data_IF_695291956695
#
_entry.id   IF_695291956695
#
_cell.length_a   1.000
_cell.length_b   1.000
_cell.length_c   1.000
_cell.angle_alpha   90.00
_cell.angle_beta   90.00
_cell.angle_gamma   90.00
#
_symmetry.space_group_name_H-M   'P 1'
#
loop_
_entity.id
_entity.type
_entity.pdbx_description
1 polymer ?
#
# COMPACT_ATOMS: atom_id res chain seq x y z
N UNK A 1 -7.87 -56.64 -21.52
CA UNK A 1 -7.54 -55.64 -22.02
C UNK A 1 -7.81 -54.07 -21.00
N UNK A 2 -9.27 -53.91 -20.70
CA UNK A 2 -9.77 -52.53 -20.47
C UNK A 2 -8.95 -52.32 -18.97
N UNK A 3 -9.37 -53.32 -18.14
CA UNK A 3 -8.44 -53.39 -16.50
C UNK A 3 -6.91 -52.39 -16.82
N UNK A 4 -6.17 -53.13 -17.38
CA UNK A 4 -4.45 -52.64 -17.55
C UNK A 4 -4.58 -51.20 -17.68
N UNK A 5 -5.48 -51.00 -18.71
CA UNK A 5 -5.29 -49.69 -19.73
C UNK A 5 -6.15 -48.62 -18.27
N UNK A 6 -7.08 -49.15 -17.60
CA UNK A 6 -7.22 -48.00 -16.64
C UNK A 6 -6.52 -48.31 -15.61
N UNK A 7 -5.60 -49.10 -14.83
CA UNK A 7 -4.18 -48.76 -14.07
C UNK A 7 -3.08 -47.81 -14.98
N UNK A 8 -3.20 -48.02 -16.16
CA UNK A 8 -1.75 -47.33 -16.66
C UNK A 8 -2.37 -45.81 -16.62
N UNK A 9 -3.93 -45.33 -16.51
CA UNK A 9 -4.45 -43.95 -16.95
C UNK A 9 -5.04 -43.46 -15.42
N UNK A 10 -4.58 -44.14 -14.49
CA UNK A 10 -4.65 -43.72 -12.95
C UNK A 10 -3.35 -43.44 -12.11
N UNK A 11 -2.28 -44.37 -12.74
CA UNK A 11 -1.42 -44.16 -12.53
C UNK A 11 -0.81 -42.98 -13.25
N UNK A 12 -1.00 -42.17 -14.43
CA UNK A 12 -0.73 -41.55 -15.14
C UNK A 12 -1.50 -40.06 -14.26
N UNK A 13 -2.53 -39.85 -14.03
CA UNK A 13 -3.49 -39.40 -13.59
C UNK A 13 -2.92 -38.40 -12.30
N UNK A 14 -2.75 -39.74 -11.71
CA UNK A 14 -1.76 -39.73 -9.94
C UNK A 14 -0.37 -38.85 -10.44
N UNK A 15 0.78 -38.82 -11.40
CA UNK A 15 1.95 -38.71 -11.07
C UNK A 15 1.87 -37.10 -11.59
N UNK A 16 1.03 -36.95 -12.31
CA UNK A 16 0.48 -35.52 -12.53
C UNK A 16 -0.44 -34.56 -11.77
N UNK A 17 -0.99 -35.34 -11.03
CA UNK A 17 -1.37 -34.68 -9.49
C UNK A 17 -0.44 -34.01 -8.54
N UNK A 18 0.76 -35.25 -8.51
CA UNK A 18 1.81 -35.24 -7.40
C UNK A 18 2.74 -33.94 -7.89
N UNK A 19 3.23 -33.81 -9.09
CA UNK A 19 3.62 -32.92 -9.72
C UNK A 19 3.54 -31.82 -9.88
N UNK A 20 2.40 -31.23 -10.30
CA UNK A 20 1.26 -30.47 -9.81
C UNK A 20 1.22 -29.67 -8.53
N UNK A 21 0.99 -30.73 -7.76
CA UNK A 21 1.18 -30.06 -5.94
C UNK A 21 2.82 -29.65 -5.59
N UNK A 22 3.69 -30.60 -6.25
CA UNK A 22 5.14 -30.82 -5.48
C UNK A 22 5.46 -28.85 -6.43
N UNK A 23 4.80 -28.65 -7.42
CA UNK A 23 5.58 -27.23 -8.10
C UNK A 23 4.65 -26.13 -7.79
N UNK A 24 3.34 -26.40 -7.27
CA UNK A 24 2.27 -25.16 -6.25
C UNK A 24 3.19 -25.08 -5.20
N UNK A 25 3.90 -26.17 -4.25
CA UNK A 25 4.62 -25.63 -2.92
C UNK A 25 5.65 -25.26 -3.69
N UNK A 26 6.51 -25.91 -4.33
CA UNK A 26 7.74 -25.10 -4.46
C UNK A 26 7.90 -24.02 -4.59
N UNK A 27 6.97 -23.44 -6.12
CA UNK A 27 6.95 -22.03 -6.43
C UNK A 27 6.40 -21.14 -4.42
N UNK A 28 5.61 -21.45 -4.02
CA UNK A 28 5.22 -21.08 -2.74
C UNK A 28 5.94 -20.76 -1.66
N UNK A 29 6.71 -21.79 -1.27
CA UNK A 29 7.49 -21.85 -0.30
C UNK A 29 8.68 -21.52 -0.72
N UNK A 30 9.59 -21.53 -1.88
CA UNK A 30 10.88 -21.71 -1.95
C UNK A 30 10.89 -20.52 -3.17
N UNK A 31 9.80 -19.55 -3.86
CA UNK A 31 10.17 -18.49 -4.58
C UNK A 31 9.06 -17.86 -3.64
N UNK A 32 9.69 -17.29 -2.44
CA UNK A 32 8.40 -16.27 -2.07
C UNK A 32 9.65 -15.05 -2.44
N UNK A 33 9.68 -14.15 -2.91
CA UNK A 33 10.44 -13.04 -3.41
C UNK A 33 11.18 -12.60 -1.96
N UNK A 34 12.77 -12.63 -1.91
CA UNK A 34 13.46 -12.38 -0.95
C UNK A 34 12.97 -10.79 -0.83
N UNK A 35 12.38 -9.60 -0.30
CA UNK A 35 12.15 -8.97 -0.53
C UNK A 35 13.68 -8.00 0.02
N UNK A 36 14.13 -7.41 -1.02
CA UNK A 36 15.29 -6.84 -0.85
C UNK A 36 15.56 -6.13 0.97
N UNK A 37 15.68 -6.73 1.54
CA UNK A 37 15.97 -5.65 2.87
C UNK A 37 15.92 -4.12 2.70
N UNK A 38 14.93 -3.59 2.89
CA UNK A 38 14.89 -2.29 2.71
C UNK A 38 15.75 -1.64 3.37
N UNK A 39 17.00 -0.90 3.36
CA UNK A 39 17.90 -0.28 4.23
C UNK A 39 17.19 0.19 5.55
N UNK A 40 17.18 -0.36 6.29
CA UNK A 40 17.03 0.30 7.97
C UNK A 40 17.31 1.84 7.66
N UNK A 41 16.28 2.87 8.07
CA UNK A 41 16.41 4.04 8.11
C UNK A 41 17.23 4.36 9.50
N UNK A 42 18.29 4.77 9.30
CA UNK A 42 19.17 5.39 10.26
C UNK A 42 18.00 6.26 11.32
N UNK A 43 17.93 5.36 12.70
CA UNK A 43 17.49 6.20 13.89
C UNK A 43 17.65 7.78 13.50
N UNK A 44 16.41 8.72 13.75
CA UNK A 44 16.33 10.07 14.33
C UNK A 44 17.21 10.32 15.84
N UNK A 45 17.89 9.08 16.09
CA UNK A 45 17.88 8.92 17.71
C UNK A 45 19.34 10.01 17.94
N UNK A 46 20.54 10.69 17.17
CA UNK A 46 21.04 11.53 17.43
C UNK A 46 20.47 13.00 17.49
N UNK A 47 19.04 12.99 17.11
CA UNK A 47 18.42 14.26 17.35
C UNK A 47 17.07 14.18 18.43
N UNK A 48 17.21 14.68 20.07
CA UNK A 48 16.28 14.17 20.61
C UNK A 48 15.20 15.33 20.17
N UNK A 49 15.73 16.85 20.66
CA UNK A 49 14.85 17.72 20.33
C UNK A 49 14.26 17.77 19.48
N UNK A 50 14.48 17.12 18.04
CA UNK A 50 13.93 17.02 16.95
C UNK A 50 11.95 16.21 16.68
N UNK A 51 12.47 14.91 17.83
CA UNK A 51 12.43 13.96 18.33
C UNK A 51 10.60 14.06 18.81
N UNK A 52 10.94 15.40 19.79
CA UNK A 52 10.28 16.24 21.16
C UNK A 52 9.26 16.58 20.46
N UNK A 53 9.77 17.51 19.25
CA UNK A 53 9.16 18.69 18.44
C UNK A 53 8.05 17.79 17.54
N UNK A 54 8.53 16.41 16.66
CA UNK A 54 7.60 15.59 15.77
C UNK A 54 6.42 15.38 16.67
N UNK A 55 7.24 14.64 17.96
CA UNK A 55 5.54 14.74 19.17
C UNK A 55 4.27 15.58 19.11
N UNK A 56 5.07 16.53 19.81
CA UNK A 56 4.16 17.98 20.05
C UNK A 56 3.63 18.25 18.74
N UNK A 57 4.22 17.73 17.49
CA UNK A 57 3.87 18.24 16.14
C UNK A 57 1.91 17.43 15.99
N UNK A 58 2.55 15.89 16.36
CA UNK A 58 1.58 14.87 16.41
C UNK A 58 0.45 15.27 17.37
N UNK A 59 0.79 15.51 18.77
CA UNK A 59 -0.44 15.77 19.69
C UNK A 59 -1.51 16.89 19.07
N UNK A 60 -0.88 17.81 18.55
CA UNK A 60 -1.62 18.35 18.12
C UNK A 60 -2.62 18.46 16.87
N UNK A 61 -2.15 17.94 15.68
CA UNK A 61 -3.03 17.47 14.63
C UNK A 61 -3.77 16.26 15.02
N UNK A 62 -3.79 15.36 16.24
CA UNK A 62 -4.91 14.49 16.47
C UNK A 62 -6.00 14.77 16.71
N UNK A 63 -6.58 15.78 17.01
CA UNK A 63 -8.25 16.33 16.91
C UNK A 63 -8.23 16.60 15.52
N UNK A 64 -7.79 16.97 14.65
CA UNK A 64 -8.31 17.33 13.20
C UNK A 64 -8.03 15.98 12.55
N UNK A 65 -6.94 15.07 12.74
CA UNK A 65 -7.39 13.53 12.11
C UNK A 65 -8.48 12.97 12.84
N UNK A 66 -8.53 13.28 14.42
CA UNK A 66 -10.10 12.26 14.84
C UNK A 66 -11.61 12.69 13.70
N UNK A 67 -11.30 14.25 13.67
CA UNK A 67 -12.30 14.62 12.91
C UNK A 67 -12.94 14.35 11.65
N UNK A 68 -11.67 14.33 10.66
CA UNK A 68 -11.59 13.62 9.86
C UNK A 68 -11.96 12.23 9.48
N UNK A 69 -11.20 11.70 10.43
CA UNK A 69 -11.98 10.22 10.75
C UNK A 69 -13.22 9.74 11.04
N UNK A 70 -13.71 10.64 12.15
CA UNK A 70 -15.27 10.07 11.84
C UNK A 70 -16.20 10.63 10.82
N UNK A 71 -15.74 11.88 10.32
CA UNK A 71 -16.41 12.40 9.31
C UNK A 71 -16.11 11.03 7.62
N UNK A 72 -14.99 10.32 7.79
CA UNK A 72 -15.16 9.01 6.71
C UNK A 72 -16.12 8.33 7.17
N UNK A 73 -16.05 7.69 8.41
CA UNK A 73 -16.44 6.78 9.16
C UNK A 73 -17.77 7.12 8.74
N UNK A 74 -18.17 8.06 9.29
CA UNK A 74 -20.06 8.18 8.75
C UNK A 74 -20.35 8.72 7.35
N UNK A 75 -19.65 8.87 6.46
CA UNK A 75 -19.23 8.62 4.90
C UNK A 75 -19.18 7.65 4.04
N UNK A 76 -18.79 6.58 5.17
CA UNK A 76 -18.61 5.16 4.63
C UNK A 76 -19.90 4.33 5.12
N UNK A 77 -20.70 4.56 6.31
CA UNK A 77 -21.87 4.07 7.19
C UNK A 77 -23.01 4.21 6.21
N UNK A 78 -23.11 6.08 5.89
CA UNK A 78 -23.91 6.51 4.88
C UNK A 78 -23.94 5.70 3.59
N UNK A 79 -22.96 5.31 2.99
CA UNK A 79 -22.66 4.68 1.78
C UNK A 79 -23.31 3.27 1.89
N UNK A 80 -23.41 2.47 3.13
CA UNK A 80 -23.58 0.98 3.43
C UNK A 80 -25.35 1.26 4.00
N UNK A 81 -25.95 2.18 3.91
CA UNK A 81 -27.23 2.14 4.42
C UNK A 81 -28.21 1.66 3.11
N UNK A 82 -29.06 0.83 3.64
CA UNK A 82 -30.45 0.43 2.41
C UNK A 82 -30.86 1.48 2.14
N UNK A 83 -31.17 2.53 2.59
CA UNK A 83 -31.90 3.70 2.22
C UNK A 83 -30.72 5.01 1.41
N UNK A 84 -30.20 4.77 0.55
CA UNK A 84 -29.49 5.82 -0.62
C UNK A 84 -30.14 6.99 -0.48
N UNK A 85 -29.91 8.02 0.42
CA UNK A 85 -30.12 9.45 0.32
C UNK A 85 -28.76 9.86 -0.48
N UNK A 86 -28.73 10.49 -1.64
CA UNK A 86 -27.68 11.29 -2.41
C UNK A 86 -27.37 12.12 -2.35
N UNK A 87 -28.47 13.07 -1.52
CA UNK A 87 -28.57 14.59 -1.24
C UNK A 87 -28.07 14.55 0.06
N UNK A 88 -28.29 13.63 1.12
CA UNK A 88 -27.23 13.38 2.51
C UNK A 88 -26.00 13.10 2.01
N UNK A 89 -25.77 12.45 1.35
CA UNK A 89 -24.67 11.79 0.97
C UNK A 89 -23.55 12.91 0.71
N UNK A 90 -24.15 14.02 0.04
CA UNK A 90 -23.34 14.84 -0.38
C UNK A 90 -22.70 15.78 0.36
N UNK A 91 -24.21 16.17 1.45
CA UNK A 91 -23.69 16.83 2.23
C UNK A 91 -22.46 16.50 3.27
N UNK A 92 -22.57 15.01 3.88
CA UNK A 92 -21.84 14.55 4.73
C UNK A 92 -20.06 14.40 3.58
N UNK A 93 -20.07 14.20 2.15
CA UNK A 93 -18.86 13.98 1.72
C UNK A 93 -18.29 15.80 1.21
N UNK A 94 -19.01 16.46 1.46
CA UNK A 94 -18.40 18.01 1.50
C UNK A 94 -18.01 18.03 2.58
N UNK A 95 -18.54 17.63 3.90
CA UNK A 95 -17.83 18.22 5.36
C UNK A 95 -16.74 17.09 5.13
N UNK A 96 -16.72 15.90 5.03
CA UNK A 96 -15.66 15.05 4.93
C UNK A 96 -14.54 15.68 4.37
N UNK A 97 -14.76 16.43 2.97
CA UNK A 97 -13.60 17.28 2.28
C UNK A 97 -13.11 18.36 2.86
N UNK A 98 -13.92 19.00 3.81
CA UNK A 98 -13.81 20.33 4.32
C UNK A 98 -12.80 20.04 5.23
N UNK A 99 -12.88 18.75 6.49
CA UNK A 99 -12.22 18.37 7.57
C UNK A 99 -10.84 17.83 6.77
N UNK A 100 -10.64 17.52 5.57
CA UNK A 100 -9.48 16.41 4.96
C UNK A 100 -8.66 18.09 4.72
N UNK A 101 -8.97 19.29 3.67
CA UNK A 101 -8.25 19.93 3.64
C UNK A 101 -7.94 21.02 4.68
N UNK A 102 -8.38 21.38 5.76
CA UNK A 102 -8.26 21.33 7.17
C UNK A 102 -7.20 21.11 7.72
N UNK A 103 -6.98 19.60 7.66
CA UNK A 103 -6.10 18.67 8.52
C UNK A 103 -5.01 18.59 7.45
N UNK A 104 -4.99 18.27 6.52
CA UNK A 104 -3.77 18.42 5.64
C UNK A 104 -2.98 19.93 5.88
N UNK A 105 -3.84 21.07 5.53
CA UNK A 105 -3.60 22.92 5.43
C UNK A 105 -2.39 22.59 6.55
N UNK A 106 -2.80 21.93 7.82
CA UNK A 106 -2.01 22.37 9.02
C UNK A 106 -1.22 21.35 8.68
N UNK A 107 -1.48 20.24 8.93
CA UNK A 107 0.00 18.95 8.46
C UNK A 107 1.17 19.79 7.50
N UNK A 108 0.73 20.30 6.23
CA UNK A 108 1.62 20.88 5.49
C UNK A 108 2.42 22.33 6.43
N UNK A 109 1.87 23.11 6.88
CA UNK A 109 2.22 24.22 8.05
C UNK A 109 2.96 23.64 8.72
N UNK A 110 2.50 22.48 9.63
CA UNK A 110 3.63 22.06 10.58
C UNK A 110 4.98 21.42 10.10
N UNK A 111 4.64 20.61 8.69
CA UNK A 111 5.78 20.60 8.05
C UNK A 111 7.42 21.55 7.59
N UNK A 112 6.27 22.87 7.38
CA UNK A 112 7.30 23.76 6.80
C UNK A 112 7.83 24.15 8.21
N UNK A 113 7.76 24.61 9.00
CA UNK A 113 7.79 25.05 10.41
C UNK A 113 8.87 23.89 10.70
N UNK A 114 8.70 22.60 10.81
CA UNK A 114 9.88 21.47 11.49
C UNK A 114 10.89 21.73 10.74
N UNK A 115 10.41 22.03 9.24
CA UNK A 115 11.60 21.99 8.15
C UNK A 115 12.66 23.38 8.50
N UNK A 116 11.73 24.50 9.22
CA UNK A 116 13.11 25.19 8.92
C UNK A 116 13.66 25.45 9.88
N UNK A 117 13.65 24.25 11.03
CA UNK A 117 14.29 23.99 12.56
C UNK A 117 15.31 23.36 12.34
N UNK A 118 15.33 22.46 10.75
CA UNK A 118 16.01 21.29 10.81
C UNK A 118 17.65 22.21 9.70
N UNK A 119 18.66 21.31 9.89
CA UNK A 119 19.62 21.91 9.29
C UNK A 119 19.58 20.83 7.94
N UNK A 120 20.17 20.98 6.47
CA UNK A 120 20.46 20.27 5.24
C UNK A 120 20.28 18.83 5.78
N UNK A 121 21.24 18.32 6.54
CA UNK A 121 21.24 16.56 7.39
C UNK A 121 20.46 16.20 7.64
N UNK A 122 20.06 16.74 8.56
CA UNK A 122 18.70 16.39 9.78
C UNK A 122 17.65 16.25 8.65
N UNK A 123 17.01 17.21 7.56
CA UNK A 123 16.07 17.44 6.86
C UNK A 123 16.28 15.90 5.58
N UNK A 124 16.81 15.55 4.91
CA UNK A 124 17.60 14.83 4.20
C UNK A 124 17.27 13.18 4.97
N UNK A 125 17.82 13.59 6.29
CA UNK A 125 17.53 12.13 6.99
C UNK A 125 15.97 12.30 6.93
N UNK A 126 15.50 13.23 7.47
CA UNK A 126 13.72 12.95 7.60
C UNK A 126 13.44 12.76 6.97
N UNK A 127 12.97 13.40 6.16
CA UNK A 127 12.58 13.20 4.48
C UNK A 127 12.74 12.09 3.70
N UNK A 128 13.89 11.58 3.72
CA UNK A 128 14.28 10.30 2.53
C UNK A 128 13.87 9.47 3.15
N UNK A 129 13.76 9.31 4.60
CA UNK A 129 12.97 8.03 5.38
C UNK A 129 11.98 7.93 4.96
N UNK A 130 11.07 8.89 4.57
CA UNK A 130 9.36 8.78 3.79
C UNK A 130 9.54 8.19 2.58
N UNK A 131 10.72 8.92 1.81
CA UNK A 131 10.43 8.40 0.06
C UNK A 131 10.74 6.97 0.40
N UNK A 132 11.61 6.32 0.78
CA UNK A 132 11.98 4.98 1.06
C UNK A 132 10.46 3.71 1.84
N UNK A 133 9.82 4.34 2.68
CA UNK A 133 8.97 3.59 3.71
C UNK A 133 7.66 3.08 2.59
N UNK A 134 7.85 3.83 1.71
CA UNK A 134 6.68 3.48 1.09
C UNK A 134 7.45 2.09 0.24
N UNK A 135 6.70 0.83 0.68
CA UNK A 135 6.79 0.13 -0.71
C UNK A 135 6.34 0.43 -2.16
N UNK A 136 6.80 0.90 -3.21
CA UNK A 136 6.74 0.57 -3.89
C UNK A 136 5.35 -0.45 -4.45
N UNK A 137 4.05 0.35 -3.92
CA UNK A 137 2.76 -0.74 -4.31
C UNK A 137 3.40 -1.05 -5.77
N UNK A 138 4.11 -2.24 -5.93
CA UNK A 138 3.80 -2.75 -7.18
C UNK A 138 3.15 -2.49 -7.96
N UNK A 139 3.82 -1.53 -9.04
CA UNK A 139 3.51 -1.52 -10.51
C UNK A 139 3.37 -3.40 -11.10
N UNK A 140 2.09 -3.60 -11.38
CA UNK A 140 2.42 -5.04 -11.43
C UNK A 140 3.21 -5.00 -12.50
N UNK A 141 4.10 -5.44 -12.30
CA UNK A 141 4.74 -6.47 -13.21
C UNK A 141 4.09 -7.56 -13.91
N UNK A 142 3.30 -6.53 -15.34
CA UNK A 142 2.95 -7.68 -16.06
C UNK A 142 4.49 -7.72 -16.83
N UNK A 143 4.90 -9.08 -16.99
CA UNK A 143 6.17 -9.18 -17.91
C UNK A 143 5.56 -9.73 -19.34
N UNK A 144 4.59 -9.53 -19.95
CA UNK A 144 4.20 -9.96 -21.55
C UNK A 144 3.13 -8.89 -22.37
N UNK A 145 2.26 -7.84 -21.59
CA UNK A 145 1.71 -6.74 -22.35
C UNK A 145 2.87 -5.74 -23.05
N UNK A 146 3.73 -5.27 -23.04
CA UNK A 146 4.83 -4.94 -24.03
C UNK A 146 5.44 -5.62 -25.40
N UNK A 147 5.35 -6.96 -25.01
CA UNK A 147 6.10 -7.51 -25.99
C UNK A 147 5.07 -8.11 -27.12
N UNK A 148 3.24 -8.25 -26.14
CA UNK A 148 2.33 -8.55 -27.40
C UNK A 148 1.89 -7.58 -28.19
N UNK A 149 2.18 -6.02 -27.71
CA UNK A 149 2.08 -5.09 -28.73
C UNK A 149 2.53 -5.23 -29.52
N UNK A 150 4.00 -4.94 -29.60
CA UNK A 150 5.05 -5.32 -30.65
C UNK A 150 5.38 -6.41 -31.47
N UNK A 151 4.59 -7.70 -30.91
CA UNK A 151 4.65 -8.63 -32.22
C UNK A 151 3.38 -8.46 -32.60
N UNK A 152 2.13 -7.70 -32.46
CA UNK A 152 1.25 -7.40 -33.48
C UNK A 152 1.57 -6.36 -34.35
N UNK A 153 2.40 -5.28 -34.52
CA UNK A 153 3.13 -4.30 -35.22
C UNK A 153 3.79 -5.09 -36.27
N UNK A 154 4.29 -6.40 -36.18
CA UNK A 154 5.26 -6.84 -37.12
C UNK A 154 4.58 -7.77 -37.81
N UNK A 155 3.06 -7.87 -37.71
CA UNK A 155 2.30 -8.66 -38.55
C UNK A 155 1.60 -8.16 -39.51
N UNK A 156 1.52 -6.82 -39.72
CA UNK A 156 0.87 -6.33 -40.70
C UNK A 156 2.30 -5.21 -41.19
#
# INVERSE_FOLDING_TARGET
MLKRTLIILFIISMVFNIAFVSTFIYHRIMMRPRFPEQPIPEPLSPYPELIERIEEGKKQIMPLRQKFQKSKTAFIEALKSQDFNKEELMLILEKTLENQVKMEKELGLRLIELRKEMNPEQARRFFCRRQFQQPEKQQPKFPKFRELIKNRRKEK
#
